data_IF_562673950401
#
_entry.id   IF_562673950401
#
_cell.length_a   1.000
_cell.length_b   1.000
_cell.length_c   1.000
_cell.angle_alpha   90.00
_cell.angle_beta   90.00
_cell.angle_gamma   90.00
#
_symmetry.space_group_name_H-M   'P 1'
#
loop_
_entity.id
_entity.type
_entity.pdbx_description
1 polymer ?
#
# COMPACT_ATOMS: atom_id res chain seq x y z
N UNK A 1 1.38 7.70 -1.65
CA UNK A 1 0.16 8.60 -0.95
C UNK A 1 -1.00 7.57 -1.11
N UNK A 2 -1.80 7.69 -0.20
CA UNK A 2 -2.82 6.41 0.38
C UNK A 2 -4.14 7.12 1.18
N UNK A 3 -5.39 6.70 1.27
CA UNK A 3 -6.25 6.93 1.97
C UNK A 3 -6.02 6.41 3.65
N UNK A 4 -6.51 6.89 4.25
CA UNK A 4 -6.06 6.42 5.76
C UNK A 4 -6.95 5.04 6.15
N UNK A 5 -7.98 4.63 5.80
CA UNK A 5 -9.17 3.32 6.43
C UNK A 5 -9.32 2.65 4.69
N UNK A 6 -8.39 2.83 3.80
CA UNK A 6 -8.66 1.81 2.38
C UNK A 6 -7.47 -0.12 2.81
N UNK A 7 -7.78 -0.37 2.31
CA UNK A 7 -6.92 -1.57 2.30
C UNK A 7 -7.23 -2.17 1.02
N UNK A 8 -6.09 -2.92 0.25
CA UNK A 8 -5.98 -3.43 -1.02
C UNK A 8 -5.60 -2.42 -2.28
N UNK A 9 -4.90 -1.44 -1.83
CA UNK A 9 -3.75 -0.34 -2.66
C UNK A 9 -4.79 0.39 -3.52
N UNK A 10 -5.96 0.35 -3.20
CA UNK A 10 -7.40 1.19 -4.04
C UNK A 10 -7.19 2.67 -3.54
N UNK A 11 -6.81 3.65 -4.99
CA UNK A 11 -6.01 4.81 -4.72
C UNK A 11 -4.88 5.32 -4.01
N UNK A 12 -4.05 4.21 -4.64
CA UNK A 12 -2.51 4.11 -4.14
C UNK A 12 -1.83 4.74 -5.06
N UNK A 13 -1.14 6.13 -5.14
CA UNK A 13 -0.65 6.81 -6.12
C UNK A 13 1.30 6.58 -5.74
N UNK A 14 2.09 6.33 -5.94
CA UNK A 14 3.19 6.61 -6.46
C UNK A 14 3.55 8.10 -7.13
N UNK A 15 4.58 8.96 -6.15
CA UNK A 15 4.72 10.38 -6.52
C UNK A 15 6.19 10.64 -6.48
N UNK A 16 6.71 11.54 -7.28
CA UNK A 16 7.91 11.82 -7.16
C UNK A 16 8.48 13.19 -6.63
N UNK A 17 7.45 13.91 -7.00
CA UNK A 17 7.82 16.01 -6.66
C UNK A 17 6.65 16.24 -5.54
N UNK A 18 6.76 16.88 -5.29
CA UNK A 18 5.50 17.83 -4.12
C UNK A 18 3.92 18.31 -5.61
N UNK A 19 4.59 18.72 -6.28
CA UNK A 19 3.15 19.49 -7.18
C UNK A 19 2.26 17.86 -7.91
N UNK A 20 3.10 16.65 -7.80
CA UNK A 20 2.37 15.61 -8.28
C UNK A 20 1.83 14.90 -6.77
N UNK A 21 1.83 15.47 -5.29
CA UNK A 21 2.18 14.87 -4.21
C UNK A 21 0.62 15.84 -3.84
N UNK A 22 0.55 16.72 -4.55
CA UNK A 22 -0.67 17.94 -3.84
C UNK A 22 -2.02 17.40 -4.87
N UNK A 23 -1.34 16.99 -6.07
CA UNK A 23 -2.39 16.70 -7.11
C UNK A 23 -3.12 15.62 -6.68
N UNK A 24 -2.13 14.36 -6.12
CA UNK A 24 -2.78 13.03 -5.66
C UNK A 24 -3.44 13.44 -4.13
N UNK A 25 -3.40 13.99 -3.70
CA UNK A 25 -3.46 14.04 -2.55
C UNK A 25 -5.06 14.49 -2.31
N UNK A 26 -5.31 15.79 -3.25
CA UNK A 26 -6.75 16.48 -3.31
C UNK A 26 -7.58 15.42 -4.05
N UNK A 27 -7.05 14.53 -5.26
CA UNK A 27 -8.38 13.81 -5.86
C UNK A 27 -8.73 12.63 -4.29
N UNK A 28 -7.48 12.22 -3.92
CA UNK A 28 -7.59 11.23 -2.57
C UNK A 28 -8.39 11.87 -1.53
N UNK A 29 -8.37 12.82 -1.39
CA UNK A 29 -8.86 13.80 -0.09
C UNK A 29 -10.59 13.66 -0.84
N UNK A 30 -11.28 14.24 -2.27
CA UNK A 30 -12.39 14.20 -2.85
C UNK A 30 -12.92 13.26 -2.67
N UNK A 31 -12.49 11.85 -3.67
CA UNK A 31 -12.97 10.69 -3.46
C UNK A 31 -13.36 9.85 -2.27
N UNK A 32 -12.08 10.02 -1.40
CA UNK A 32 -13.02 9.19 -0.21
C UNK A 32 -13.16 9.45 0.97
N UNK A 33 -12.94 11.21 1.03
CA UNK A 33 -13.92 12.25 2.32
C UNK A 33 -13.25 11.78 3.54
N UNK A 34 -12.18 11.27 3.60
CA UNK A 34 -11.11 10.95 4.70
C UNK A 34 -9.55 11.74 4.52
N UNK A 35 -8.85 11.53 5.86
CA UNK A 35 -7.47 12.09 5.54
C UNK A 35 -6.68 11.18 4.30
N UNK A 36 -5.73 11.70 4.03
CA UNK A 36 -4.43 11.25 3.08
C UNK A 36 -3.25 11.49 4.01
N UNK A 37 -2.61 9.98 3.99
CA UNK A 37 -1.72 9.25 4.44
C UNK A 37 -0.11 9.56 2.91
N UNK A 38 0.75 10.05 3.99
CA UNK A 38 1.95 10.20 2.57
C UNK A 38 3.22 9.57 3.45
N UNK A 39 3.78 8.60 2.52
CA UNK A 39 4.81 7.64 3.67
C UNK A 39 6.13 7.64 2.15
N UNK A 40 7.30 7.58 2.82
CA UNK A 40 8.41 7.30 1.82
C UNK A 40 8.13 5.74 1.12
N UNK A 41 8.28 6.22 -0.26
CA UNK A 41 8.40 4.85 -0.66
C UNK A 41 9.66 3.82 -0.44
N UNK A 42 9.82 2.60 -0.19
CA UNK A 42 11.08 2.01 -0.22
C UNK A 42 11.18 0.83 -1.29
N UNK A 43 12.22 1.00 -2.23
CA UNK A 43 12.87 -0.01 -3.05
C UNK A 43 13.33 -0.83 -2.67
N UNK A 44 12.54 -2.33 -2.74
CA UNK A 44 13.00 -3.75 -2.17
C UNK A 44 11.96 -4.60 -2.50
N UNK A 45 12.18 -5.82 -1.77
CA UNK A 45 11.25 -6.79 -1.86
C UNK A 45 9.99 -6.75 -0.86
N UNK A 46 8.64 -7.43 -1.07
CA UNK A 46 7.51 -7.12 -0.02
C UNK A 46 7.74 -8.69 0.45
N UNK A 47 7.33 -8.88 1.66
CA UNK A 47 7.80 -9.83 2.43
C UNK A 47 6.36 -9.99 3.41
N UNK A 48 5.58 -11.23 3.48
CA UNK A 48 4.52 -11.01 5.09
C UNK A 48 4.96 -12.19 5.25
N UNK A 49 4.34 -12.29 6.98
CA UNK A 49 4.14 -13.17 7.75
C UNK A 49 3.25 -13.64 8.23
N UNK A 50 2.25 -14.70 7.92
CA UNK A 50 1.27 -14.93 8.60
C UNK A 50 1.71 -15.48 10.44
N UNK A 51 0.32 -14.71 10.89
CA UNK A 51 0.49 -15.35 12.58
C UNK A 51 -0.59 -15.92 12.92
N UNK A 52 -0.75 -17.04 13.36
CA UNK A 52 -1.70 -18.04 13.75
C UNK A 52 -2.21 -18.15 15.19
N UNK A 53 -2.72 -18.00 16.23
CA UNK A 53 -3.50 -18.31 17.11
C UNK A 53 -3.64 -17.20 17.93
N UNK A 54 -4.21 -17.13 19.55
CA UNK A 54 -4.19 -16.14 20.33
C UNK A 54 -3.31 -16.21 21.45
N UNK A 55 -2.50 -16.50 21.53
CA UNK A 55 -1.55 -16.45 22.71
C UNK A 55 -0.91 -17.86 22.99
N UNK A 56 0.67 -17.85 22.83
CA UNK A 56 1.12 -17.40 21.89
C UNK A 56 0.96 -17.75 20.38
N UNK A 57 0.93 -16.77 19.77
CA UNK A 57 0.66 -17.16 18.21
C UNK A 57 2.24 -17.85 18.00
N UNK A 58 1.53 -18.79 16.78
CA UNK A 58 2.60 -19.03 15.59
C UNK A 58 2.91 -18.30 14.65
N UNK A 59 4.12 -18.10 14.33
CA UNK A 59 4.78 -17.47 13.01
C UNK A 59 4.51 -18.70 11.74
N UNK A 60 4.04 -18.48 10.62
CA UNK A 60 4.39 -18.92 9.75
C UNK A 60 5.72 -19.03 8.48
N UNK A 61 6.20 -19.71 7.79
CA UNK A 61 7.25 -19.41 7.29
C UNK A 61 7.02 -18.01 6.51
N UNK A 62 7.94 -17.12 6.19
CA UNK A 62 7.59 -16.05 5.50
C UNK A 62 7.51 -15.82 3.89
N UNK A 63 6.46 -15.68 3.12
CA UNK A 63 6.59 -15.44 1.79
C UNK A 63 6.65 -14.01 0.98
N UNK A 64 7.44 -14.21 -0.31
CA UNK A 64 7.45 -13.30 -0.57
C UNK A 64 6.55 -12.66 -1.88
N UNK A 65 6.14 -11.29 -1.87
CA UNK A 65 4.81 -10.99 -2.88
C UNK A 65 6.45 -10.65 -3.98
N UNK A 66 6.29 -11.32 -5.22
CA UNK A 66 7.15 -11.22 -6.94
C UNK A 66 5.55 -10.35 -7.40
N UNK A 67 6.28 -8.98 -7.94
CA UNK A 67 5.56 -8.08 -8.45
C UNK A 67 6.58 -8.30 -9.95
N UNK A 68 5.56 -8.86 -10.99
CA UNK A 68 6.09 -9.57 -13.04
C UNK A 68 6.41 -8.31 -13.08
N UNK A 69 6.61 -8.14 -14.62
CA UNK A 69 6.97 -6.96 -15.51
C UNK A 69 5.40 -6.22 -16.29
N UNK A 70 5.11 -5.46 -15.34
CA UNK A 70 3.75 -4.47 -14.88
C UNK A 70 4.17 -3.56 -13.60
N UNK A 71 3.06 -2.27 -14.15
CA UNK A 71 3.04 -1.63 -12.92
C UNK A 71 2.37 -2.10 -11.99
N UNK A 72 3.09 -1.85 -10.87
CA UNK A 72 2.80 -2.70 -9.08
C UNK A 72 1.74 -2.26 -8.72
N UNK A 73 0.57 -2.70 -9.11
CA UNK A 73 -0.89 -2.53 -9.37
C UNK A 73 -1.22 -4.01 -8.91
N UNK A 74 -2.02 -4.30 -7.00
CA UNK A 74 -2.17 -5.10 -6.86
C UNK A 74 -3.78 -5.48 -7.82
N UNK A 75 -3.42 -6.44 -8.81
CA UNK A 75 -5.02 -6.60 -9.52
C UNK A 75 -5.17 -7.90 -9.19
N UNK A 76 -6.43 -8.22 -8.05
CA UNK A 76 -7.26 -9.44 -8.42
C UNK A 76 -7.06 -10.05 -9.60
N UNK A 77 -6.93 -10.95 -9.89
CA UNK A 77 -7.40 -12.29 -10.34
C UNK A 77 -7.58 -13.66 -9.53
#
# INVERSE_FOLDING_TARGET
>A
VKPKNEAVSFGLKIVHDEDELRRAAEVIFAEFGQPVLVERYIEGREVNVGLLGNGPPEALPPVELVFGDGPAIYTYE
#
